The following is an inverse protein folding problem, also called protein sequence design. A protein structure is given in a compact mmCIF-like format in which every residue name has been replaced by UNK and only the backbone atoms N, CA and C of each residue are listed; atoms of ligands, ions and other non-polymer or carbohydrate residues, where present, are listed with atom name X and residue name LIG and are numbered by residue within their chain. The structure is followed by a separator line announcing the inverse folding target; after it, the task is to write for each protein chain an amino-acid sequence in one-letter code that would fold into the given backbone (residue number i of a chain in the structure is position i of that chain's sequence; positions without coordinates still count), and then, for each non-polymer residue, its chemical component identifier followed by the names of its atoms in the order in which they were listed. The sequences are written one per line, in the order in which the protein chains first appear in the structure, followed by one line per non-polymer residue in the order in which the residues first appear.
data_IF_432515962805
#
_entry.id   IF_432515962805
#
_cell.length_a   1.000
_cell.length_b   1.000
_cell.length_c   1.000
_cell.angle_alpha   90.00
_cell.angle_beta   90.00
_cell.angle_gamma   90.00
#
_symmetry.space_group_name_H-M   'P 1'
#
loop_
_entity.id
_entity.type
_entity.pdbx_description
1 polymer ?
#
# COMPACT_ATOMS: atom_id res chain seq x y z
N UNK A 1 -12.28 20.74 54.66
CA UNK A 1 -11.99 21.51 53.00
C UNK A 1 -12.55 21.01 52.08
N UNK A 2 -12.98 21.94 51.62
CA UNK A 2 -13.97 21.18 50.96
C UNK A 2 -13.47 21.75 49.47
N UNK A 3 -12.94 20.58 48.19
CA UNK A 3 -12.69 21.38 47.44
C UNK A 3 -13.75 22.13 46.46
N UNK A 4 -13.65 23.05 45.54
CA UNK A 4 -14.18 23.78 44.85
C UNK A 4 -14.55 22.70 43.40
N UNK A 5 -16.28 22.97 43.42
CA UNK A 5 -16.58 22.13 41.96
C UNK A 5 -15.86 22.85 40.99
N UNK A 6 -15.01 24.13 41.14
CA UNK A 6 -14.45 24.54 39.96
C UNK A 6 -13.41 24.06 39.59
N UNK A 7 -12.43 23.06 39.99
CA UNK A 7 -11.16 22.70 40.02
C UNK A 7 -11.33 20.76 39.74
N UNK A 8 -12.06 20.62 40.11
CA UNK A 8 -12.65 19.47 39.59
C UNK A 8 -13.13 19.02 38.45
N UNK A 9 -13.73 20.35 38.02
CA UNK A 9 -14.30 20.10 36.40
C UNK A 9 -13.18 20.69 35.69
N UNK A 10 -11.97 21.25 35.76
CA UNK A 10 -10.45 21.86 35.07
C UNK A 10 -9.68 20.63 35.04
N UNK A 11 -9.74 19.60 36.52
CA UNK A 11 -8.65 18.35 36.71
C UNK A 11 -9.34 17.35 35.64
N UNK A 12 -10.64 17.28 35.47
CA UNK A 12 -11.24 16.04 34.21
C UNK A 12 -11.33 16.46 33.11
N UNK A 13 -11.57 18.11 32.93
CA UNK A 13 -10.95 18.40 31.45
C UNK A 13 -10.08 18.24 31.20
N UNK A 14 -8.38 18.27 32.04
CA UNK A 14 -7.02 17.85 31.80
C UNK A 14 -6.81 16.21 31.46
N UNK A 15 -7.66 15.87 32.42
CA UNK A 15 -7.03 14.02 31.76
C UNK A 15 -8.17 13.49 30.49
N UNK A 16 -9.39 14.21 30.23
CA UNK A 16 -10.29 14.06 29.09
C UNK A 16 -9.49 14.71 27.89
N UNK A 17 -8.53 15.92 28.17
CA UNK A 17 -7.46 16.32 27.08
C UNK A 17 -6.23 15.19 26.73
N UNK A 18 -5.53 14.55 28.08
CA UNK A 18 -4.25 13.89 27.98
C UNK A 18 -4.81 12.70 27.24
N UNK A 19 -6.12 11.78 27.74
CA UNK A 19 -6.70 10.87 26.52
C UNK A 19 -6.99 11.51 25.10
N UNK A 20 -7.52 12.36 25.05
CA UNK A 20 -7.41 12.40 23.19
C UNK A 20 -6.01 12.97 22.71
N UNK A 21 -5.53 13.40 23.48
CA UNK A 21 -3.97 13.37 23.00
C UNK A 21 -3.21 12.03 22.39
N UNK A 22 -3.27 11.23 23.77
CA UNK A 22 -2.98 10.19 23.39
C UNK A 22 -3.27 9.38 22.05
N UNK A 23 -4.59 9.21 22.06
CA UNK A 23 -5.22 8.67 20.49
C UNK A 23 -5.19 9.51 19.72
N UNK A 24 -4.77 10.57 19.71
CA UNK A 24 -4.16 11.35 18.12
C UNK A 24 -3.00 10.23 18.26
N UNK A 25 -1.77 10.52 19.07
CA UNK A 25 -0.67 10.33 18.43
C UNK A 25 -0.25 8.89 18.39
N UNK A 26 -1.42 7.55 18.90
CA UNK A 26 -1.62 6.35 18.69
C UNK A 26 -1.91 6.30 17.17
N UNK A 27 -2.97 7.00 16.72
CA UNK A 27 -3.34 7.19 15.25
C UNK A 27 -2.20 7.19 14.36
N UNK A 28 -1.74 8.77 14.58
CA UNK A 28 -0.65 9.04 13.73
C UNK A 28 0.68 7.72 13.55
N UNK A 29 1.20 7.36 14.15
CA UNK A 29 1.90 6.28 14.49
C UNK A 29 1.41 5.04 13.33
N UNK A 30 0.36 4.52 13.66
CA UNK A 30 -0.60 3.65 12.88
C UNK A 30 -0.48 3.62 11.44
N UNK A 31 -0.95 5.23 11.51
CA UNK A 31 -0.96 5.68 9.67
C UNK A 31 0.31 5.79 9.30
N UNK A 32 1.62 6.02 9.72
CA UNK A 32 2.61 6.02 9.76
C UNK A 32 3.17 4.22 9.02
N UNK A 33 2.94 3.59 10.10
CA UNK A 33 3.27 1.85 10.41
C UNK A 33 2.92 1.14 8.86
N UNK A 34 1.19 1.55 8.38
CA UNK A 34 0.66 1.13 7.62
C UNK A 34 1.33 1.83 6.17
N UNK A 35 1.55 3.08 5.89
CA UNK A 35 2.20 3.67 4.85
C UNK A 35 3.47 2.98 4.65
N UNK A 36 4.25 2.79 5.58
CA UNK A 36 5.60 2.27 5.64
C UNK A 36 5.09 0.64 5.04
N UNK A 37 4.38 0.19 5.30
CA UNK A 37 4.25 -1.27 5.02
C UNK A 37 3.60 -1.55 3.98
N UNK A 38 2.64 -0.39 3.22
CA UNK A 38 2.08 -0.14 1.73
C UNK A 38 3.34 0.25 0.82
N UNK A 39 4.01 0.81 1.13
CA UNK A 39 5.61 0.96 0.69
C UNK A 39 6.62 -0.21 0.28
N UNK A 40 6.90 -1.09 1.27
CA UNK A 40 7.01 -2.15 1.28
C UNK A 40 7.07 -3.55 0.84
N UNK A 41 5.24 -3.52 -0.13
CA UNK A 41 4.43 -4.16 -0.06
C UNK A 41 4.33 -4.05 -1.65
N UNK A 42 4.49 -2.72 -2.02
CA UNK A 42 4.53 -2.38 -3.35
C UNK A 42 5.80 -3.09 -4.18
N UNK A 43 6.86 -2.39 -3.46
CA UNK A 43 8.16 -2.41 -3.32
C UNK A 43 8.26 -4.36 -3.93
N UNK A 44 7.81 -4.95 -2.81
CA UNK A 44 8.09 -6.45 -2.98
C UNK A 44 7.23 -6.79 -3.96
N UNK A 45 5.90 -6.57 -4.40
CA UNK A 45 5.20 -6.71 -5.54
C UNK A 45 6.10 -6.62 -6.99
N UNK A 46 6.24 -5.40 -7.10
CA UNK A 46 7.42 -4.90 -8.28
C UNK A 46 8.49 -5.78 -8.58
N UNK A 47 9.14 -6.90 -7.53
CA UNK A 47 10.09 -7.59 -7.61
C UNK A 47 9.64 -9.02 -8.12
N UNK A 48 8.24 -9.53 -7.98
CA UNK A 48 7.94 -10.56 -7.72
C UNK A 48 7.04 -10.41 -9.47
N UNK A 49 6.76 -9.36 -9.68
CA UNK A 49 5.78 -9.08 -11.43
C UNK A 49 7.23 -9.85 -12.47
N UNK A 50 6.66 -10.89 -13.39
CA UNK A 50 7.51 -11.40 -13.78
C UNK A 50 8.42 -9.91 -14.75
N UNK A 51 9.70 -9.91 -14.67
CA UNK A 51 10.08 -9.02 -16.11
C UNK A 51 9.77 -9.83 -17.21
N UNK A 52 8.93 -9.19 -17.20
CA UNK A 52 8.86 -9.07 -19.17
C UNK A 52 9.88 -8.38 -19.70
N UNK A 53 10.84 -8.72 -19.09
CA UNK A 53 12.16 -8.43 -20.19
C UNK A 53 11.76 -9.12 -21.29
N UNK A 54 11.60 -7.98 -22.63
CA UNK A 54 11.40 -8.65 -24.01
C UNK A 54 12.74 -9.80 -24.28
N UNK A 55 11.94 -10.62 -24.16
CA UNK A 55 12.88 -12.50 -23.90
C UNK A 55 11.98 -11.99 -25.34
N UNK A 56 13.33 -11.97 -26.48
CA UNK A 56 13.24 -12.18 -28.22
C UNK A 56 12.00 -13.98 -28.27
N UNK A 57 10.96 -13.54 -27.96
CA UNK A 57 10.33 -14.99 -28.63
C UNK A 57 10.58 -15.56 -29.33
N UNK A 58 11.86 -16.73 -29.67
CA UNK A 58 12.40 -16.97 -30.36
C UNK A 58 10.79 -18.61 -31.25
N UNK A 59 10.50 -17.25 -32.24
CA UNK A 59 9.94 -18.28 -33.31
C UNK A 59 8.89 -19.46 -32.33
N UNK A 60 7.91 -19.07 -31.56
CA UNK A 60 6.94 -19.83 -31.58
C UNK A 60 5.74 -20.11 -32.48
N UNK A 61 5.51 -21.20 -32.51
CA UNK A 61 3.98 -21.70 -33.15
C UNK A 61 2.77 -21.70 -32.64
N UNK A 62 1.63 -21.22 -33.20
CA UNK A 62 0.04 -21.74 -32.51
C UNK A 62 -0.28 -22.30 -33.54
N UNK A 63 -0.54 -23.59 -33.05
CA UNK A 63 -0.95 -24.41 -34.34
C UNK A 63 -0.39 -24.61 -36.13
N UNK A 64 -1.09 -24.40 -37.04
CA UNK A 64 -0.21 -24.04 -38.22
C UNK A 64 0.30 -22.59 -37.95
N UNK A 65 0.02 -21.91 -37.29
CA UNK A 65 0.54 -20.23 -37.75
C UNK A 65 1.99 -20.00 -36.53
N UNK A 66 2.51 -19.29 -37.53
CA UNK A 66 3.46 -18.73 -37.30
C UNK A 66 3.59 -17.21 -36.45
N UNK A 67 4.08 -16.97 -35.30
CA UNK A 67 4.16 -15.99 -34.89
C UNK A 67 5.52 -14.93 -34.96
N UNK A 68 5.11 -14.03 -35.90
CA UNK A 68 5.88 -12.86 -36.32
C UNK A 68 6.39 -11.87 -35.09
N UNK A 69 5.12 -11.45 -34.67
CA UNK A 69 4.96 -10.10 -33.56
C UNK A 69 4.25 -10.30 -32.43
N UNK A 70 4.87 -9.55 -31.17
CA UNK A 70 3.73 -9.81 -30.03
C UNK A 70 3.67 -7.94 -29.35
N UNK A 71 2.06 -8.23 -29.82
CA UNK A 71 2.19 -6.98 -29.38
C UNK A 71 1.36 -6.97 -27.70
N UNK A 72 1.47 -5.69 -26.89
CA UNK A 72 1.23 -6.16 -25.71
C UNK A 72 -0.48 -6.22 -25.09
N UNK A 73 -1.42 -6.08 -26.41
CA UNK A 73 -2.65 -7.04 -26.39
C UNK A 73 -2.93 -7.34 -28.06
N UNK A 74 -2.22 -8.10 -28.74
CA UNK A 74 -2.63 -8.14 -30.03
C UNK A 74 -1.59 -9.11 -30.61
N UNK A 75 -1.54 -10.05 -31.26
CA UNK A 75 -0.62 -10.94 -31.96
C UNK A 75 -0.82 -10.78 -33.75
N UNK A 76 0.64 -10.51 -33.99
CA UNK A 76 0.81 -10.67 -35.73
C UNK A 76 1.25 -12.32 -35.89
N UNK A 77 0.29 -12.83 -36.86
CA UNK A 77 0.30 -14.12 -37.25
C UNK A 77 0.59 -14.70 -38.73
N UNK A 78 1.39 -15.44 -39.20
CA UNK A 78 1.69 -15.82 -40.52
C UNK A 78 1.40 -16.94 -40.72
N UNK A 79 0.49 -17.76 -41.56
CA UNK A 79 -0.04 -19.18 -42.20
C UNK A 79 1.52 -19.85 -42.72
#
# INVERSE_FOLDING_TARGET
MGIEPMTLKVEAAEEVAKSWFQVFQDIKANLAKVHSQQKQQADRCCSSAPSYSSHKLSKKWIGLYKVLEVLPNALKLKL
#
